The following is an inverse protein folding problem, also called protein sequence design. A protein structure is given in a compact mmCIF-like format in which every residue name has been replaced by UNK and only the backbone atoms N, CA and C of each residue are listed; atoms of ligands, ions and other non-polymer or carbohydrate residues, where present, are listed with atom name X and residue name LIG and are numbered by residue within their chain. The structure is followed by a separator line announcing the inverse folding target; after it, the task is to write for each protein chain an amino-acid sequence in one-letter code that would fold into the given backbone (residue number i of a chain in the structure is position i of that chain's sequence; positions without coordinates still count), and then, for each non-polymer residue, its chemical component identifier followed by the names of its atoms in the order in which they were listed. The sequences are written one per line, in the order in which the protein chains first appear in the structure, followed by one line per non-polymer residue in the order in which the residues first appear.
data_IF_602513171080
#
_entry.id   IF_602513171080
#
_cell.length_a   1.000
_cell.length_b   1.000
_cell.length_c   1.000
_cell.angle_alpha   90.00
_cell.angle_beta   90.00
_cell.angle_gamma   90.00
#
_symmetry.space_group_name_H-M   'P 1'
#
loop_
_entity.id
_entity.type
_entity.pdbx_description
1 polymer ?
#
# COMPACT_ATOMS: atom_id res chain seq x y z
N UNK A 1 27.35 45.74 -3.15
CA UNK A 1 26.49 45.15 -4.19
C UNK A 1 26.80 43.36 -3.79
N UNK A 2 26.08 42.82 -3.92
CA UNK A 2 26.01 41.32 -3.00
C UNK A 2 25.95 40.36 -4.11
N UNK A 3 26.90 40.20 -4.65
CA UNK A 3 27.41 38.75 -5.88
C UNK A 3 27.01 37.46 -5.93
N UNK A 4 25.83 37.05 -5.72
CA UNK A 4 24.59 35.70 -5.65
C UNK A 4 25.49 34.79 -6.49
N UNK A 5 26.29 34.41 -6.12
CA UNK A 5 27.01 32.87 -6.91
C UNK A 5 25.84 31.93 -6.96
N UNK A 6 25.67 31.54 -8.74
CA UNK A 6 24.90 31.21 -8.81
C UNK A 6 25.08 29.63 -8.98
N UNK A 7 24.11 28.78 -8.69
CA UNK A 7 24.22 27.71 -8.26
C UNK A 7 24.06 26.85 -9.32
N UNK A 8 25.10 25.58 -10.56
CA UNK A 8 24.59 25.42 -11.29
C UNK A 8 23.43 24.67 -11.16
N UNK A 9 22.26 24.76 -12.11
CA UNK A 9 21.28 24.08 -12.35
C UNK A 9 21.60 23.08 -13.06
N UNK A 10 21.28 21.65 -12.24
CA UNK A 10 21.67 20.09 -13.01
C UNK A 10 20.38 20.30 -13.69
N UNK A 11 19.94 20.14 -15.11
CA UNK A 11 18.95 19.68 -15.63
C UNK A 11 18.76 17.81 -15.42
N UNK A 12 17.88 17.91 -14.49
CA UNK A 12 16.97 16.64 -14.49
C UNK A 12 16.18 17.07 -15.07
N UNK A 13 16.21 16.13 -16.07
CA UNK A 13 15.12 16.35 -17.13
C UNK A 13 13.46 15.55 -16.64
N UNK A 14 13.45 15.19 -15.24
CA UNK A 14 12.30 14.47 -14.70
C UNK A 14 12.74 14.78 -13.31
N UNK A 15 11.69 15.56 -12.47
CA UNK A 15 11.01 15.68 -11.78
C UNK A 15 11.92 15.00 -10.34
N UNK A 16 12.62 15.50 -9.53
CA UNK A 16 12.75 14.35 -8.37
C UNK A 16 12.11 13.52 -7.67
N UNK A 17 11.89 12.25 -7.61
CA UNK A 17 11.31 11.83 -6.70
C UNK A 17 10.77 12.21 -4.95
N UNK A 18 9.97 12.08 -4.04
CA UNK A 18 10.35 12.51 -2.88
C UNK A 18 11.18 11.64 -2.20
N UNK A 19 10.88 10.83 -2.36
CA UNK A 19 12.52 9.88 -1.97
C UNK A 19 13.48 10.30 -2.10
N UNK A 20 14.04 10.90 -3.47
CA UNK A 20 15.45 11.51 -3.88
C UNK A 20 15.50 12.81 -3.04
N UNK A 21 14.47 13.58 -2.64
CA UNK A 21 14.69 14.40 -2.34
C UNK A 21 14.89 14.44 -0.92
N UNK A 22 13.70 13.64 -0.35
CA UNK A 22 14.60 13.43 0.62
C UNK A 22 16.09 12.87 1.82
N UNK A 23 16.88 12.12 0.14
CA UNK A 23 17.94 11.63 0.76
C UNK A 23 18.60 13.04 0.38
N UNK A 24 18.41 13.39 -0.85
CA UNK A 24 19.57 15.01 -1.28
C UNK A 24 19.51 15.41 0.07
N UNK A 25 18.43 16.11 0.44
CA UNK A 25 18.83 17.45 1.83
C UNK A 25 18.64 16.43 3.08
N UNK A 26 18.51 15.31 3.46
CA UNK A 26 18.87 14.58 4.90
C UNK A 26 20.46 14.45 4.50
N UNK A 27 20.97 13.71 3.51
CA UNK A 27 22.12 12.99 3.55
C UNK A 27 23.41 13.32 3.94
N UNK A 28 23.12 14.92 3.65
CA UNK A 28 24.36 15.79 4.38
C UNK A 28 24.11 16.30 5.36
N UNK A 29 25.24 16.53 6.56
CA UNK A 29 25.43 16.92 7.60
C UNK A 29 24.78 17.37 8.89
N UNK A 30 24.72 17.22 10.13
CA UNK A 30 24.46 17.68 11.13
C UNK A 30 23.37 19.19 11.03
N UNK A 31 22.05 18.99 10.36
CA UNK A 31 20.56 19.36 11.61
C UNK A 31 20.27 20.72 10.19
N UNK A 32 19.13 20.09 9.78
CA UNK A 32 18.14 21.62 10.33
C UNK A 32 17.57 20.83 11.67
N UNK A 33 18.02 21.86 12.91
CA UNK A 33 17.66 21.47 14.53
C UNK A 33 16.67 22.29 14.70
N UNK A 34 15.17 21.19 14.44
CA UNK A 34 13.98 22.82 14.71
C UNK A 34 14.02 23.20 15.86
N UNK A 35 14.01 24.46 16.04
CA UNK A 35 13.97 25.40 17.46
C UNK A 35 15.68 26.53 17.59
N UNK A 36 16.65 25.75 16.41
CA UNK A 36 17.61 26.76 16.83
C UNK A 36 17.25 28.25 15.70
N UNK A 37 16.43 29.08 15.72
CA UNK A 37 16.40 30.57 15.22
C UNK A 37 17.74 30.90 14.77
N UNK A 38 18.19 32.13 14.79
CA UNK A 38 19.69 33.08 14.43
C UNK A 38 20.28 33.52 15.97
N UNK A 39 19.50 32.98 16.75
CA UNK A 39 19.92 32.89 18.28
C UNK A 39 21.43 32.53 18.65
N UNK A 40 21.93 33.05 19.72
CA UNK A 40 23.05 32.78 19.95
C UNK A 40 23.32 30.77 20.32
N UNK A 41 24.42 30.48 19.90
CA UNK A 41 24.51 29.08 19.95
C UNK A 41 24.55 28.25 21.24
N UNK A 42 23.57 27.43 21.57
CA UNK A 42 23.64 27.06 22.66
C UNK A 42 25.10 26.25 23.26
N UNK A 43 25.78 26.51 24.62
CA UNK A 43 27.26 26.34 24.94
C UNK A 43 26.72 24.76 24.73
N UNK A 44 27.91 24.37 24.49
CA UNK A 44 28.15 22.54 24.65
C UNK A 44 28.35 21.90 25.76
N UNK A 45 27.41 22.54 26.49
CA UNK A 45 27.23 21.77 28.04
C UNK A 45 26.14 20.87 28.36
N UNK A 46 26.05 19.86 27.52
CA UNK A 46 25.65 18.75 28.72
C UNK A 46 24.95 17.32 27.35
N UNK A 47 25.95 17.36 26.68
CA UNK A 47 25.69 15.37 26.36
C UNK A 47 25.46 14.89 27.57
N UNK A 48 24.11 14.45 28.01
CA UNK A 48 23.92 13.92 29.36
C UNK A 48 22.41 13.78 29.24
N UNK A 49 21.67 13.45 28.37
CA UNK A 49 20.44 12.77 28.18
C UNK A 49 19.41 12.08 27.25
N UNK A 50 20.29 11.26 26.46
CA UNK A 50 19.61 10.68 25.30
C UNK A 50 19.75 8.99 25.44
N UNK A 51 19.86 8.11 26.75
CA UNK A 51 19.68 6.54 27.03
C UNK A 51 18.35 6.35 27.49
N UNK A 52 17.60 6.89 27.87
CA UNK A 52 15.90 6.50 28.29
C UNK A 52 14.81 6.72 27.42
N UNK A 53 14.76 5.81 26.26
CA UNK A 53 13.42 5.48 25.71
C UNK A 53 12.30 6.38 26.58
N UNK A 54 11.78 7.84 25.77
CA UNK A 54 10.56 8.04 26.36
C UNK A 54 9.56 7.23 26.70
N UNK A 55 8.89 7.31 27.67
CA UNK A 55 7.80 6.42 27.97
C UNK A 55 7.10 6.33 27.50
N UNK A 56 6.53 7.51 26.87
CA UNK A 56 5.49 7.49 25.70
C UNK A 56 5.92 6.75 24.26
N UNK A 57 7.38 6.72 23.56
CA UNK A 57 8.10 6.27 22.59
C UNK A 57 7.63 4.65 22.44
N UNK A 58 7.70 3.93 23.66
CA UNK A 58 7.67 2.78 23.83
C UNK A 58 5.55 1.89 24.17
N UNK A 59 5.37 3.39 24.82
CA UNK A 59 3.70 3.09 24.83
C UNK A 59 2.95 3.00 23.29
N UNK A 60 4.11 4.44 22.39
CA UNK A 60 3.26 4.46 20.69
C UNK A 60 4.32 3.34 20.21
N UNK A 61 4.95 2.65 20.47
CA UNK A 61 5.65 1.26 19.34
C UNK A 61 4.51 0.47 19.67
N UNK A 62 4.20 0.03 21.07
CA UNK A 62 3.28 -1.38 21.20
C UNK A 62 1.78 -1.28 20.81
N UNK A 63 1.24 0.62 20.89
CA UNK A 63 0.03 0.85 19.98
C UNK A 63 0.25 0.33 18.93
N UNK A 64 1.24 0.83 17.82
CA UNK A 64 1.77 0.78 16.11
C UNK A 64 1.79 -1.13 16.07
N UNK A 65 2.13 -1.85 16.52
CA UNK A 65 2.37 -3.29 16.79
C UNK A 65 1.30 -4.12 16.58
N UNK A 66 -0.15 -3.40 17.70
CA UNK A 66 -1.08 -4.12 17.62
C UNK A 66 -1.73 -3.52 16.61
N UNK A 67 -2.24 -2.32 15.96
CA UNK A 67 -2.65 -1.96 15.10
C UNK A 67 -2.60 -2.41 13.47
N UNK A 68 -1.06 -2.79 13.48
CA UNK A 68 -0.42 -3.44 12.34
C UNK A 68 -0.86 -4.82 11.86
N UNK A 69 -0.78 -5.72 13.70
CA UNK A 69 -1.42 -6.74 13.83
C UNK A 69 -2.74 -7.20 13.31
N UNK A 70 -3.65 -6.31 14.21
CA UNK A 70 -4.89 -6.21 13.52
C UNK A 70 -5.41 -5.69 12.19
N UNK A 71 -4.91 -4.86 11.36
CA UNK A 71 -4.49 -4.71 9.76
C UNK A 71 -4.43 -6.31 9.27
N UNK A 72 -3.17 -6.98 9.30
CA UNK A 72 -2.83 -7.95 9.11
C UNK A 72 -4.37 -8.93 9.14
N UNK A 73 -4.71 -9.22 10.32
CA UNK A 73 -5.71 -9.88 10.76
C UNK A 73 -6.74 -10.14 9.27
N UNK A 74 -7.45 -8.51 9.58
CA UNK A 74 -8.74 -7.99 8.71
C UNK A 74 -8.25 -8.26 7.18
N UNK A 75 -6.90 -8.57 6.96
CA UNK A 75 -6.60 -8.89 5.73
C UNK A 75 -6.52 -9.76 5.09
N UNK A 76 -6.18 -11.18 6.06
CA UNK A 76 -6.41 -12.55 5.75
C UNK A 76 -7.83 -12.65 5.86
N UNK A 77 -8.86 -12.07 6.57
CA UNK A 77 -10.35 -12.80 6.64
C UNK A 77 -10.84 -12.58 5.41
N UNK A 78 -10.46 -10.83 4.86
CA UNK A 78 -10.91 -10.43 3.70
C UNK A 78 -10.40 -11.46 2.62
N UNK A 79 -9.23 -11.89 2.41
CA UNK A 79 -8.78 -12.99 1.95
C UNK A 79 -9.17 -14.31 2.11
N UNK A 80 -9.65 -15.03 3.09
CA UNK A 80 -10.81 -15.85 3.50
C UNK A 80 -11.60 -15.86 3.01
N UNK A 81 -12.42 -14.74 3.15
CA UNK A 81 -13.75 -14.79 2.25
C UNK A 81 -13.62 -14.43 0.71
N UNK A 82 -13.08 -13.69 0.03
CA UNK A 82 -12.62 -14.05 -1.92
C UNK A 82 -12.37 -15.20 -2.02
N UNK A 83 -11.60 -16.14 -1.25
CA UNK A 83 -11.50 -17.43 -1.73
C UNK A 83 -12.92 -18.46 -2.15
N UNK A 84 -13.85 -18.03 -0.77
CA UNK A 84 -15.21 -18.50 -0.52
C UNK A 84 -16.26 -18.59 -1.69
N UNK A 85 -16.03 -16.81 -2.12
CA UNK A 85 -16.99 -16.12 -3.21
C UNK A 85 -16.39 -17.41 -4.72
N UNK A 86 -14.82 -17.15 -4.47
CA UNK A 86 -14.75 -17.74 -5.90
C UNK A 86 -15.17 -19.17 -5.79
N UNK A 87 -14.95 -20.07 -4.68
CA UNK A 87 -15.11 -21.37 -4.94
C UNK A 87 -16.87 -21.59 -5.26
N UNK A 88 -17.64 -20.73 -4.45
CA UNK A 88 -19.07 -20.94 -4.83
C UNK A 88 -19.15 -20.50 -5.99
N UNK A 89 -18.80 -19.73 -6.73
CA UNK A 89 -19.11 -19.53 -7.83
C UNK A 89 -18.43 -21.07 -9.19
N UNK A 90 -17.34 -20.84 -8.77
CA UNK A 90 -17.07 -22.22 -9.52
C UNK A 90 -18.08 -23.31 -9.60
N UNK A 91 -18.55 -23.89 -8.15
CA UNK A 91 -19.37 -24.86 -7.93
C UNK A 91 -20.72 -24.75 -8.68
N UNK A 92 -20.94 -23.30 -8.74
CA UNK A 92 -22.41 -23.05 -9.32
C UNK A 92 -22.39 -23.27 -10.71
N UNK A 93 -21.12 -23.30 -11.29
CA UNK A 93 -21.07 -22.83 -12.91
C UNK A 93 -20.63 -24.17 -13.10
N UNK A 94 -20.14 -24.96 -12.51
CA UNK A 94 -19.96 -26.81 -12.61
C UNK A 94 -21.31 -27.88 -12.89
N UNK A 95 -22.29 -26.94 -11.90
CA UNK A 95 -23.82 -27.34 -12.09
C UNK A 95 -25.26 -27.06 -12.78
N UNK A 96 -24.61 -25.87 -13.29
CA UNK A 96 -25.30 -25.52 -14.95
C UNK A 96 -25.05 -25.91 -16.20
N UNK A 97 -24.24 -26.52 -16.64
CA UNK A 97 -24.07 -27.10 -17.84
C UNK A 97 -24.84 -29.09 -18.11
N UNK A 98 -25.73 -29.29 -17.03
CA UNK A 98 -25.68 -30.81 -17.38
C UNK A 98 -27.23 -30.85 -17.57
N UNK A 99 -27.76 -29.97 -17.31
CA UNK A 99 -29.59 -29.75 -17.56
C UNK A 99 -30.30 -29.48 -19.61
N UNK A 100 -29.55 -29.18 -20.10
CA UNK A 100 -30.28 -29.14 -21.28
C UNK A 100 -29.09 -30.17 -22.15
N UNK A 101 -29.30 -30.93 -22.53
CA UNK A 101 -29.15 -32.30 -23.67
C UNK A 101 -29.94 -33.14 -23.86
N UNK A 102 -31.68 -33.20 -23.98
CA UNK A 102 -31.91 -34.70 -24.25
C UNK A 102 -33.58 -34.04 -24.71
N UNK A 103 -33.09 -32.76 -26.08
CA UNK A 103 -34.37 -32.80 -26.89
C UNK A 103 -34.36 -33.80 -27.72
N UNK A 104 -35.25 -35.02 -27.15
CA UNK A 104 -36.22 -36.20 -28.08
C UNK A 104 -36.36 -35.62 -29.16
N UNK A 105 -35.81 -35.49 -30.16
CA UNK A 105 -36.50 -35.15 -31.77
C UNK A 105 -37.64 -36.07 -32.20
N UNK A 106 -38.93 -36.03 -31.88
CA UNK A 106 -40.01 -37.02 -32.14
C UNK A 106 -40.26 -36.64 -33.66
N UNK A 107 -39.26 -37.77 -34.13
CA UNK A 107 -39.77 -37.67 -35.77
C UNK A 107 -40.94 -38.54 -35.95
N UNK A 108 -41.63 -37.38 -36.22
CA UNK A 108 -43.05 -38.06 -37.06
C UNK A 108 -43.01 -38.06 -38.56
N UNK A 109 -43.23 -39.42 -38.65
CA UNK A 109 -43.13 -39.45 -40.97
C UNK A 109 -44.38 -38.68 -41.34
N UNK A 110 -44.17 -38.18 -42.28
CA UNK A 110 -45.16 -37.81 -42.78
C UNK A 110 -46.30 -38.59 -43.22
N UNK A 111 -47.29 -38.68 -43.40
CA UNK A 111 -48.46 -38.93 -43.71
C UNK A 111 -48.52 -39.18 -45.40
N UNK A 112 -48.45 -40.18 -46.09
CA UNK A 112 -49.03 -39.85 -47.49
C UNK A 112 -50.74 -39.59 -47.86
N UNK A 113 -50.82 -38.25 -48.44
CA UNK A 113 -51.87 -38.09 -48.83
C UNK A 113 -52.13 -39.08 -50.33
N UNK A 114 -53.33 -40.03 -50.15
CA UNK A 114 -53.73 -40.18 -51.07
C UNK A 114 -55.08 -39.11 -51.90
N UNK A 115 -54.91 -38.65 -52.97
CA UNK A 115 -55.96 -38.46 -53.48
C UNK A 115 -55.73 -38.25 -55.29
#
# INVERSE_FOLDING_TARGET
MLEIKEQPVLERSQAPTEFEIMQEVLRKGRGYNRGLGHGPKPSASHSVHLTSPDTESIALCEQIEKQEQELVDMRTRLSQFESLIQNIISAQVGMSSEAHGKATIFNMSPLANHI
#
